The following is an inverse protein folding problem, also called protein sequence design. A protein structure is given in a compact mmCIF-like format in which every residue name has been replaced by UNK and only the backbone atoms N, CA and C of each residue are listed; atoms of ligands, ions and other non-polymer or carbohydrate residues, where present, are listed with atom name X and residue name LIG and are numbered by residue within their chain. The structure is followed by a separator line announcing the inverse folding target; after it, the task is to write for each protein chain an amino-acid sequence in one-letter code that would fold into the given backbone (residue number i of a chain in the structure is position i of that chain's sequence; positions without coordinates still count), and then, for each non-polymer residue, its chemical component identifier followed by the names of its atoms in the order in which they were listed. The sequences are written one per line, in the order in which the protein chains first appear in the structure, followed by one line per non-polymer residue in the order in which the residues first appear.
data_IF_011484850437
#
_entry.id   IF_011484850437
#
_cell.length_a   1.000
_cell.length_b   1.000
_cell.length_c   1.000
_cell.angle_alpha   90.00
_cell.angle_beta   90.00
_cell.angle_gamma   90.00
#
_symmetry.space_group_name_H-M   'P 1'
#
loop_
_entity.id
_entity.type
_entity.pdbx_description
1 polymer ?
#
# COMPACT_ATOMS: atom_id res chain seq x y z
N UNK A 1 -3.01 -18.74 -58.43
CA UNK A 1 -4.23 -18.96 -57.77
C UNK A 1 -4.90 -17.83 -57.73
N UNK A 2 -5.92 -17.37 -58.26
CA UNK A 2 -6.73 -16.44 -58.18
C UNK A 2 -7.97 -16.71 -57.40
N UNK A 3 -8.09 -16.24 -55.90
CA UNK A 3 -9.60 -16.44 -54.96
C UNK A 3 -10.76 -15.26 -55.84
N UNK A 4 -11.53 -16.75 -55.95
CA UNK A 4 -12.56 -16.25 -56.79
C UNK A 4 -13.91 -14.96 -55.73
N UNK A 5 -13.95 -13.87 -56.24
CA UNK A 5 -14.83 -12.94 -55.74
C UNK A 5 -15.87 -13.19 -54.97
N UNK A 6 -16.38 -14.43 -54.33
CA UNK A 6 -17.23 -14.78 -53.52
C UNK A 6 -16.23 -15.38 -52.45
N UNK A 7 -15.11 -16.09 -52.47
CA UNK A 7 -14.65 -16.39 -51.38
C UNK A 7 -13.75 -15.58 -50.61
N UNK A 8 -13.71 -14.49 -51.46
CA UNK A 8 -13.00 -13.15 -51.12
C UNK A 8 -13.74 -12.11 -50.55
N UNK A 9 -15.26 -12.27 -50.75
CA UNK A 9 -16.52 -11.80 -49.84
C UNK A 9 -16.41 -12.23 -48.41
N UNK A 10 -16.83 -13.71 -48.66
CA UNK A 10 -16.86 -14.33 -47.54
C UNK A 10 -15.53 -14.43 -46.72
N UNK A 11 -14.58 -14.39 -46.93
CA UNK A 11 -13.19 -14.19 -45.77
C UNK A 11 -13.34 -13.06 -45.50
N UNK A 12 -13.52 -11.42 -46.19
CA UNK A 12 -13.84 -10.92 -45.46
C UNK A 12 -15.28 -10.40 -44.64
N UNK A 13 -16.35 -10.78 -45.03
CA UNK A 13 -17.06 -10.90 -43.64
C UNK A 13 -16.78 -11.15 -42.37
N UNK A 14 -16.17 -12.86 -42.78
CA UNK A 14 -15.49 -13.73 -41.21
C UNK A 14 -15.08 -12.78 -40.46
N UNK A 15 -13.71 -11.67 -41.23
CA UNK A 15 -13.38 -10.98 -40.50
C UNK A 15 -13.65 -9.58 -40.09
N UNK A 16 -14.59 -9.24 -40.76
CA UNK A 16 -15.08 -7.84 -39.74
C UNK A 16 -16.40 -8.97 -38.89
N UNK A 17 -16.53 -9.73 -39.37
CA UNK A 17 -17.80 -10.22 -37.93
C UNK A 17 -16.62 -10.60 -36.40
N UNK A 18 -15.15 -11.02 -37.10
CA UNK A 18 -14.37 -11.25 -35.78
C UNK A 18 -13.95 -9.72 -35.07
N UNK A 19 -13.37 -8.92 -36.05
CA UNK A 19 -13.47 -7.55 -35.90
C UNK A 19 -14.39 -6.89 -34.74
N UNK A 20 -15.71 -7.01 -35.02
CA UNK A 20 -16.78 -6.45 -34.38
C UNK A 20 -16.54 -7.11 -32.92
N UNK A 21 -16.53 -8.05 -32.89
CA UNK A 21 -17.08 -8.98 -31.29
C UNK A 21 -15.44 -8.85 -31.16
N UNK A 22 -14.65 -8.56 -31.43
CA UNK A 22 -13.46 -8.19 -30.32
C UNK A 22 -13.26 -6.94 -30.06
N UNK A 23 -13.76 -5.89 -30.50
CA UNK A 23 -14.10 -4.30 -30.38
C UNK A 23 -15.13 -4.46 -29.54
N UNK A 24 -16.20 -5.09 -29.43
CA UNK A 24 -17.33 -5.31 -28.51
C UNK A 24 -16.83 -5.63 -26.98
N UNK A 25 -16.14 -6.87 -27.50
CA UNK A 25 -15.23 -7.11 -26.28
C UNK A 25 -14.34 -6.22 -25.04
N UNK A 26 -13.83 -5.84 -25.90
CA UNK A 26 -12.62 -5.03 -25.25
C UNK A 26 -13.64 -3.50 -25.00
N UNK A 27 -14.48 -2.91 -25.37
CA UNK A 27 -15.63 -2.09 -25.06
C UNK A 27 -16.06 -2.26 -23.95
N UNK A 28 -16.57 -3.68 -23.49
CA UNK A 28 -17.01 -4.35 -22.10
C UNK A 28 -15.92 -4.42 -20.84
N UNK A 29 -14.66 -4.70 -21.32
CA UNK A 29 -13.49 -4.67 -20.76
C UNK A 29 -13.16 -3.51 -20.05
N UNK A 30 -13.55 -2.17 -21.06
CA UNK A 30 -13.09 -0.79 -20.72
C UNK A 30 -14.40 -0.25 -19.70
N UNK A 31 -15.47 -0.99 -19.95
CA UNK A 31 -16.63 -0.46 -19.10
C UNK A 31 -16.03 -1.02 -17.25
N UNK A 32 -15.93 -2.29 -17.50
CA UNK A 32 -15.51 -3.24 -16.13
C UNK A 32 -14.45 -2.10 -15.56
N UNK A 33 -13.32 -1.95 -16.17
CA UNK A 33 -12.12 -1.05 -15.28
C UNK A 33 -12.77 0.07 -15.18
N UNK A 34 -13.33 0.71 -15.85
CA UNK A 34 -13.73 1.76 -15.70
C UNK A 34 -14.62 2.53 -14.31
N UNK A 35 -15.82 1.30 -14.24
CA UNK A 35 -16.51 1.05 -13.10
C UNK A 35 -15.96 0.76 -11.92
N UNK A 36 -14.62 0.19 -12.03
CA UNK A 36 -14.16 -0.24 -11.06
C UNK A 36 -13.69 0.64 -10.41
N UNK A 37 -12.49 1.25 -11.10
CA UNK A 37 -11.71 2.47 -10.74
C UNK A 37 -12.62 3.41 -10.06
N UNK A 38 -13.73 3.86 -11.14
CA UNK A 38 -14.54 4.85 -10.24
C UNK A 38 -15.20 4.12 -8.82
N UNK A 39 -15.49 3.46 -8.85
CA UNK A 39 -15.58 2.52 -7.59
C UNK A 39 -14.37 2.86 -5.90
N UNK A 40 -13.37 2.60 -6.67
CA UNK A 40 -12.67 2.52 -5.78
C UNK A 40 -12.01 4.27 -5.86
N UNK A 41 -11.94 5.20 -6.48
CA UNK A 41 -11.85 6.75 -6.12
C UNK A 41 -13.15 7.06 -5.48
N UNK A 42 -13.94 6.47 -5.41
CA UNK A 42 -15.42 7.34 -4.68
C UNK A 42 -14.95 6.20 -3.13
N UNK A 43 -14.23 5.78 -2.83
CA UNK A 43 -14.23 4.88 -1.61
C UNK A 43 -15.51 3.89 -1.20
N UNK A 44 -15.99 3.26 -2.50
CA UNK A 44 -16.76 2.26 -2.77
C UNK A 44 -16.17 1.27 -2.78
N UNK A 45 -16.63 -0.13 -2.38
CA UNK A 45 -16.06 -1.24 -2.78
C UNK A 45 -17.02 -1.55 -4.44
N UNK A 46 -15.44 -2.30 -5.02
CA UNK A 46 -16.28 -2.70 -6.41
C UNK A 46 -17.46 -3.61 -6.36
N UNK A 47 -18.49 -3.60 -7.56
CA UNK A 47 -18.72 -4.62 -7.56
C UNK A 47 -18.70 -5.76 -8.68
N UNK A 48 -17.86 -5.26 -9.08
CA UNK A 48 -17.22 -6.36 -10.43
C UNK A 48 -15.42 -6.61 -9.48
N UNK A 49 -14.96 -7.84 -9.86
CA UNK A 49 -14.15 -8.44 -9.76
C UNK A 49 -13.32 -8.54 -8.11
N UNK A 50 -14.50 -8.70 -6.97
CA UNK A 50 -13.97 -8.13 -5.68
C UNK A 50 -13.00 -8.99 -4.88
N UNK A 51 -12.92 -10.49 -5.86
CA UNK A 51 -11.59 -10.86 -4.79
C UNK A 51 -10.04 -11.01 -5.69
N UNK A 52 -9.98 -9.63 -7.02
CA UNK A 52 -8.66 -9.37 -7.07
C UNK A 52 -8.13 -8.44 -6.02
N UNK A 53 -6.60 -8.89 -6.17
CA UNK A 53 -5.69 -7.87 -5.64
C UNK A 53 -5.88 -6.31 -4.86
N UNK A 54 -6.26 -5.56 -6.26
CA UNK A 54 -6.89 -4.30 -6.05
C UNK A 54 -7.98 -3.97 -5.95
N UNK A 55 -9.37 -5.01 -5.19
CA UNK A 55 -10.02 -4.74 -5.20
C UNK A 55 -10.22 -4.69 -3.15
N UNK A 56 -9.04 -6.07 -2.88
CA UNK A 56 -9.02 -6.07 -1.63
C UNK A 56 -7.95 -4.72 -1.23
N UNK A 57 -7.22 -4.57 -1.79
CA UNK A 57 -6.17 -3.21 -1.35
C UNK A 57 -7.02 -2.39 -1.30
N UNK A 58 -8.02 -1.63 -2.39
CA UNK A 58 -8.13 -0.51 -1.72
C UNK A 58 -9.43 -0.49 -1.17
N UNK A 59 -10.37 -1.66 -0.52
CA UNK A 59 -11.02 -2.02 0.63
C UNK A 59 -10.13 -2.08 1.81
N UNK A 60 -9.07 -2.26 2.22
CA UNK A 60 -8.00 -2.22 3.02
C UNK A 60 -7.58 -0.86 3.16
N UNK A 61 -7.33 -0.19 1.96
CA UNK A 61 -6.97 1.42 1.88
C UNK A 61 -7.69 2.07 2.92
N UNK A 62 -9.15 2.14 2.11
CA UNK A 62 -10.31 3.10 2.52
C UNK A 62 -10.96 2.74 4.18
N UNK A 63 -10.87 1.38 4.43
CA UNK A 63 -10.96 0.76 5.85
C UNK A 63 -9.93 1.86 6.85
N UNK A 64 -8.46 2.12 6.49
CA UNK A 64 -7.51 2.72 7.26
C UNK A 64 -7.59 4.32 7.23
N UNK A 65 -8.42 4.82 5.90
CA UNK A 65 -8.69 6.18 5.90
C UNK A 65 -9.79 6.59 6.71
N UNK A 66 -10.81 5.33 7.34
CA UNK A 66 -11.99 5.60 7.76
C UNK A 66 -12.13 5.26 9.64
N UNK A 67 -10.44 4.68 9.53
CA UNK A 67 -9.98 4.59 11.29
C UNK A 67 -10.00 3.30 11.13
N UNK A 68 -10.62 2.18 10.93
CA UNK A 68 -11.05 0.94 10.94
C UNK A 68 -9.54 0.33 11.06
N UNK A 69 -8.18 0.53 11.37
CA UNK A 69 -7.49 -0.06 11.19
C UNK A 69 -6.88 -1.52 11.64
N UNK A 70 -7.66 -1.94 12.20
CA UNK A 70 -7.88 -3.47 12.49
C UNK A 70 -7.86 -4.30 11.52
N UNK A 71 -9.01 -4.17 10.68
CA UNK A 71 -10.05 -4.79 9.57
C UNK A 71 -8.88 -4.33 8.51
N UNK A 72 -8.25 -3.35 8.49
CA UNK A 72 -7.71 -2.82 7.07
C UNK A 72 -5.91 -3.81 7.39
N UNK A 73 -5.55 -3.75 8.41
CA UNK A 73 -4.36 -4.75 8.77
C UNK A 73 -4.48 -5.94 8.59
N UNK A 74 -5.39 -6.58 9.27
CA UNK A 74 -6.41 -8.16 8.64
C UNK A 74 -6.29 -8.23 7.01
N UNK A 75 -6.83 -6.86 6.56
CA UNK A 75 -6.61 -7.24 4.85
C UNK A 75 -5.33 -7.17 3.65
N UNK A 76 -4.61 -6.46 4.35
CA UNK A 76 -3.25 -6.08 4.47
C UNK A 76 -2.48 -7.15 4.60
N UNK A 77 -2.60 -7.85 5.36
CA UNK A 77 -1.51 -8.94 5.87
C UNK A 77 -2.27 -9.99 4.97
N UNK A 78 -3.14 -10.44 4.79
CA UNK A 78 -4.33 -11.30 3.67
C UNK A 78 -3.31 -11.03 2.56
N UNK A 79 -3.10 -9.89 2.13
CA UNK A 79 -2.49 -9.27 0.49
C UNK A 79 -1.13 -9.56 0.10
N UNK A 80 -0.16 -9.89 1.84
CA UNK A 80 1.19 -10.04 1.12
C UNK A 80 1.23 -11.91 0.41
N UNK A 81 1.05 -12.79 0.97
CA UNK A 81 0.77 -14.22 0.66
C UNK A 81 0.43 -14.11 -1.03
N UNK A 82 -0.27 -13.09 -1.42
CA UNK A 82 -0.66 -13.55 -3.14
C UNK A 82 -0.41 -12.31 -3.78
N UNK A 83 0.42 -11.11 -3.40
CA UNK A 83 0.56 -10.27 -4.53
C UNK A 83 2.01 -10.38 -5.20
N UNK A 84 2.01 -9.46 -6.14
CA UNK A 84 3.54 -9.45 -6.72
C UNK A 84 4.73 -8.81 -6.04
N UNK A 85 6.31 -8.93 -6.33
CA UNK A 85 7.43 -7.84 -5.62
C UNK A 85 6.60 -6.64 -5.21
N UNK A 86 6.37 -5.77 -6.32
CA UNK A 86 5.82 -4.39 -6.15
C UNK A 86 4.93 -4.08 -5.65
N UNK A 87 3.53 -4.80 -5.40
CA UNK A 87 2.09 -5.13 -4.50
C UNK A 87 2.31 -5.33 -3.10
N UNK A 88 3.22 -6.18 -2.89
CA UNK A 88 3.82 -6.77 -1.41
C UNK A 88 4.52 -5.14 -0.91
N UNK A 89 5.52 -5.14 -1.72
CA UNK A 89 6.08 -3.08 -1.34
C UNK A 89 4.82 -2.53 -0.84
N UNK A 90 4.08 -2.25 -1.59
CA UNK A 90 2.83 -0.92 -1.81
C UNK A 90 2.13 -1.66 -0.16
N UNK A 91 1.85 -3.27 -0.01
CA UNK A 91 1.00 -3.81 1.11
C UNK A 91 1.80 -2.73 2.42
N UNK A 92 3.11 -3.45 2.29
CA UNK A 92 4.27 -3.19 3.31
C UNK A 92 3.97 -1.70 4.16
N UNK A 93 3.86 -0.59 2.95
CA UNK A 93 3.96 0.57 3.06
C UNK A 93 2.64 0.87 3.50
N UNK A 94 1.70 0.34 3.59
CA UNK A 94 0.63 1.02 4.10
C UNK A 94 0.04 0.59 5.32
N UNK A 95 0.71 -0.41 5.78
CA UNK A 95 0.80 -1.16 7.21
C UNK A 95 2.06 -0.24 8.20
N UNK A 96 2.91 0.11 7.67
CA UNK A 96 4.11 0.69 8.50
C UNK A 96 2.49 2.18 8.39
N UNK A 97 2.03 3.00 7.46
CA UNK A 97 1.40 4.01 7.72
C UNK A 97 0.29 3.84 8.76
N UNK A 98 -0.22 2.94 8.95
CA UNK A 98 -1.43 2.27 9.87
C UNK A 98 -0.58 2.26 11.51
N UNK A 99 0.63 1.91 11.49
CA UNK A 99 1.13 2.00 12.74
C UNK A 99 1.51 2.93 12.90
N UNK A 100 2.04 3.81 12.32
CA UNK A 100 2.66 4.94 12.36
C UNK A 100 1.52 5.62 12.86
N UNK A 101 0.84 6.08 12.37
CA UNK A 101 -0.45 7.13 12.42
C UNK A 101 -1.45 6.71 13.52
N UNK A 102 -1.40 5.50 14.18
CA UNK A 102 -1.90 5.04 15.24
C UNK A 102 -0.81 5.07 16.65
N UNK A 103 0.49 4.92 16.02
CA UNK A 103 1.48 5.24 17.40
C UNK A 103 1.39 7.41 17.49
N UNK A 104 1.26 7.67 16.25
CA UNK A 104 1.20 9.53 16.69
C UNK A 104 -0.12 9.73 17.88
N UNK A 105 -1.40 9.02 17.13
CA UNK A 105 -2.76 9.14 17.96
C UNK A 105 -1.93 9.02 19.31
N UNK A 106 -1.74 7.73 19.66
CA UNK A 106 -1.38 7.59 21.20
C UNK A 106 -0.74 8.26 21.91
N UNK A 107 0.02 8.63 21.13
CA UNK A 107 1.66 9.34 21.91
C UNK A 107 1.28 10.78 22.33
N UNK A 108 0.07 11.20 21.78
CA UNK A 108 -0.72 13.02 21.61
C UNK A 108 -1.61 12.98 22.70
N UNK A 109 -1.72 11.65 23.76
CA UNK A 109 -2.97 11.11 24.40
C UNK A 109 -2.52 11.22 25.90
N UNK A 110 -1.41 10.82 26.08
CA UNK A 110 -1.04 10.75 27.93
C UNK A 110 0.59 10.39 27.74
N UNK A 111 1.63 10.27 28.91
CA UNK A 111 2.77 9.81 29.34
C UNK A 111 2.63 8.36 29.50
N UNK A 112 1.77 7.79 30.16
CA UNK A 112 1.72 6.72 30.40
C UNK A 112 1.48 5.65 29.50
N UNK A 113 1.19 5.99 27.87
CA UNK A 113 1.37 4.74 26.72
C UNK A 113 2.18 5.11 26.04
N UNK A 114 3.33 5.91 26.33
CA UNK A 114 4.63 5.96 25.71
C UNK A 114 5.08 4.18 25.00
N UNK A 115 4.88 3.67 25.87
CA UNK A 115 5.30 1.84 25.19
C UNK A 115 4.83 1.47 24.37
N UNK A 116 3.22 1.70 23.99
CA UNK A 116 2.49 1.66 23.00
C UNK A 116 2.82 2.42 21.91
N UNK A 117 3.12 3.56 21.85
CA UNK A 117 3.42 4.61 20.58
C UNK A 117 5.04 4.01 20.42
N UNK A 118 5.91 3.58 21.08
CA UNK A 118 7.20 3.43 20.75
C UNK A 118 6.93 1.69 19.94
N UNK A 119 6.02 0.45 20.48
CA UNK A 119 5.90 -0.43 19.89
C UNK A 119 5.31 -0.22 18.71
N UNK A 120 4.11 0.57 18.24
CA UNK A 120 3.37 1.08 17.10
C UNK A 120 4.51 1.59 15.95
N UNK A 121 5.62 2.66 16.81
CA UNK A 121 6.66 3.34 15.60
C UNK A 121 7.31 2.21 15.34
N UNK A 122 8.04 1.07 16.21
CA UNK A 122 9.19 -0.17 15.85
C UNK A 122 8.01 -1.01 14.96
N UNK A 123 6.83 -1.50 14.85
CA UNK A 123 6.11 -1.98 14.01
C UNK A 123 6.02 -1.19 12.82
N UNK A 124 6.10 -0.05 12.44
CA UNK A 124 5.86 1.05 11.66
C UNK A 124 7.23 0.72 10.48
N UNK A 125 8.52 1.60 11.47
CA UNK A 125 9.54 1.28 11.12
C UNK A 125 9.85 -0.59 10.54
N UNK A 126 9.39 -1.32 11.26
CA UNK A 126 9.74 -2.27 9.94
C UNK A 126 9.10 -2.55 8.83
N UNK A 127 8.00 -2.33 8.77
CA UNK A 127 7.10 -2.72 7.94
C UNK A 127 7.46 -1.85 6.66
N UNK A 128 7.90 -0.67 6.59
CA UNK A 128 8.85 0.53 5.66
C UNK A 128 10.17 -0.02 5.44
N UNK A 129 11.02 -0.44 6.50
CA UNK A 129 12.05 -1.39 6.14
C UNK A 129 11.67 -2.40 5.00
N UNK A 130 11.32 -3.43 5.73
CA UNK A 130 10.10 -4.32 4.44
C UNK A 130 9.78 -4.26 3.27
N UNK A 131 8.93 -2.85 3.04
CA UNK A 131 8.66 -2.28 1.58
C UNK A 131 9.87 -2.01 0.81
N UNK A 132 10.75 -1.31 1.55
CA UNK A 132 11.79 -0.56 0.71
C UNK A 132 13.03 -2.01 0.57
N UNK A 133 13.16 -3.35 1.40
CA UNK A 133 13.46 -4.57 0.91
C UNK A 133 12.68 -5.37 -0.36
N UNK A 134 11.58 -4.94 -0.50
CA UNK A 134 10.92 -5.27 -1.60
C UNK A 134 11.09 -4.25 -3.37
N UNK A 135 11.10 -2.75 -2.76
CA UNK A 135 11.26 -1.92 -3.66
C UNK A 135 11.94 -1.10 -3.07
N UNK A 136 12.97 -0.85 -3.33
CA UNK A 136 14.43 0.00 -2.69
C UNK A 136 14.17 1.62 -3.57
N UNK A 137 13.41 1.74 -4.78
CA UNK A 137 13.00 2.54 -5.41
C UNK A 137 12.10 3.61 -4.81
N UNK A 138 11.06 3.09 -4.01
CA UNK A 138 9.35 3.60 -3.20
C UNK A 138 10.22 4.18 -2.72
N UNK A 139 9.80 5.98 -3.14
CA UNK A 139 10.37 6.97 -1.98
C UNK A 139 9.61 7.35 -0.65
N UNK A 140 8.19 7.26 -1.21
CA UNK A 140 7.42 7.75 0.18
C UNK A 140 7.59 6.61 1.76
N UNK A 141 8.06 5.06 1.13
CA UNK A 141 8.48 4.65 2.07
C UNK A 141 9.92 4.96 2.64
N UNK A 142 10.68 5.18 1.92
CA UNK A 142 11.78 5.90 2.47
C UNK A 142 12.05 7.05 3.37
N UNK A 143 11.09 8.46 2.81
CA UNK A 143 10.44 9.62 3.85
C UNK A 143 9.71 9.04 4.88
N UNK A 144 9.06 8.20 4.78
CA UNK A 144 8.46 7.69 6.41
C UNK A 144 8.78 7.07 7.10
N UNK A 145 9.91 6.21 6.92
CA UNK A 145 11.34 5.53 7.58
C UNK A 145 12.16 6.92 8.27
N UNK A 146 12.24 7.63 7.57
CA UNK A 146 13.51 8.68 7.56
C UNK A 146 12.38 8.99 9.02
N UNK A 147 11.58 9.80 8.93
CA UNK A 147 10.81 10.54 9.95
C UNK A 147 10.22 9.66 11.26
N UNK A 148 10.51 8.13 10.93
CA UNK A 148 10.28 7.74 12.43
C UNK A 148 11.45 7.16 12.85
N UNK A 149 12.85 7.43 11.99
CA UNK A 149 13.92 7.64 12.61
C UNK A 149 14.32 8.55 13.85
N UNK A 150 13.90 9.73 13.24
CA UNK A 150 13.94 11.17 14.03
C UNK A 150 13.03 10.92 15.09
N UNK A 151 11.90 10.34 15.36
CA UNK A 151 10.89 9.99 16.18
C UNK A 151 11.25 9.41 16.98
N UNK A 152 12.27 8.24 16.63
CA UNK A 152 12.79 7.26 17.95
C UNK A 152 14.08 7.66 18.61
N UNK A 153 14.22 7.09 19.76
CA UNK A 153 15.40 6.81 20.17
C UNK A 153 16.15 5.72 19.70
N UNK A 154 18.35 6.61 19.14
CA UNK A 154 18.66 5.49 18.89
C UNK A 154 19.02 4.61 19.37
N UNK A 155 18.52 4.43 20.46
CA UNK A 155 18.63 3.67 21.91
C UNK A 155 17.86 1.74 22.03
N UNK A 156 18.19 1.23 21.28
CA UNK A 156 17.67 -0.07 21.48
C UNK A 156 19.25 -0.89 22.04
N UNK A 157 19.56 -0.25 22.86
CA UNK A 157 20.93 -0.31 23.66
C UNK A 157 20.38 -0.97 25.21
N UNK A 158 20.19 -2.40 25.19
CA UNK A 158 19.84 -2.70 26.56
C UNK A 158 20.65 -2.38 27.54
N UNK A 159 20.51 -1.10 28.00
CA UNK A 159 21.50 -1.29 29.27
C UNK A 159 22.91 -1.04 29.54
N UNK A 160 23.06 0.13 28.56
CA UNK A 160 24.40 1.20 29.27
C UNK A 160 23.22 2.68 29.71
N UNK A 161 23.07 2.66 30.77
CA UNK A 161 22.59 3.64 31.47
C UNK A 161 22.93 4.95 31.36
N UNK A 162 23.53 5.81 30.53
CA UNK A 162 24.11 6.47 30.36
C UNK A 162 22.97 7.91 30.86
N UNK A 163 22.32 7.87 31.90
CA UNK A 163 21.59 8.57 32.82
C UNK A 163 22.31 9.41 33.31
N UNK A 164 23.77 9.49 33.52
CA UNK A 164 24.84 10.42 34.17
C UNK A 164 25.42 11.04 33.08
N UNK A 165 25.01 10.92 31.55
CA UNK A 165 25.45 12.26 30.57
C UNK A 165 24.80 13.49 30.40
N UNK A 166 24.78 14.48 30.82
CA UNK A 166 24.03 15.59 30.59
C UNK A 166 24.34 15.90 29.18
N UNK A 167 23.46 15.41 28.78
CA UNK A 167 23.20 16.01 26.83
C UNK A 167 23.15 14.78 25.94
N UNK A 168 22.95 13.43 26.27
CA UNK A 168 22.87 12.02 25.89
C UNK A 168 21.44 12.04 25.57
N UNK A 169 20.37 12.92 26.29
CA UNK A 169 18.89 12.70 26.29
C UNK A 169 18.69 13.84 24.95
N UNK A 170 19.74 14.83 24.40
CA UNK A 170 19.76 15.53 23.53
C UNK A 170 20.30 15.20 22.04
N UNK A 171 21.15 14.32 22.19
CA UNK A 171 22.18 13.54 21.41
C UNK A 171 21.79 12.66 20.75
N UNK A 172 19.96 12.14 20.84
CA UNK A 172 19.42 11.03 20.56
C UNK A 172 18.04 12.06 19.53
N UNK A 173 18.50 12.95 19.50
CA UNK A 173 16.96 13.64 18.52
C UNK A 173 18.13 14.49 17.69
N UNK A 174 18.35 14.17 15.84
CA UNK A 174 19.61 15.09 15.61
C UNK A 174 19.07 16.38 15.43
N UNK A 175 20.13 16.82 16.24
CA UNK A 175 20.13 18.49 16.06
C UNK A 175 20.38 19.12 14.69
N UNK A 176 19.07 19.88 14.12
CA UNK A 176 19.17 20.53 12.96
C UNK A 176 18.60 20.01 11.78
N UNK A 177 17.40 18.76 12.38
CA UNK A 177 16.22 18.65 11.27
C UNK A 177 15.29 19.75 11.35
N UNK A 178 14.69 19.90 9.72
CA UNK A 178 13.89 20.81 9.30
C UNK A 178 12.79 20.58 9.70
#
# INVERSE_FOLDING_TARGET
MALSAKKLTVFLLVLAGASAIGAAWEAYRIQQITTFNRAIVNGKTPTTDTQSFEAKYATAYWLAKGGRYQDSTLLFLQLLERGTTVQKSAVQFNLGNIFFLRGLIINGQDMTVRNEAVYLFTQAKTAYIQSLKLDNSFWDARHNLDRILIMMPENDSPGVGDSDSPGLIMGNIPVGLP
#
